data_IF_134468064261
#
_entry.id   IF_134468064261
#
_cell.length_a   1.000
_cell.length_b   1.000
_cell.length_c   1.000
_cell.angle_alpha   90.00
_cell.angle_beta   90.00
_cell.angle_gamma   90.00
#
_symmetry.space_group_name_H-M   'P 1'
#
loop_
_entity.id
_entity.type
_entity.pdbx_description
1 polymer ?
#
# COMPACT_ATOMS: atom_id res chain seq x y z
N UNK A 1 26.38 -41.47 -54.03
CA UNK A 1 25.46 -42.13 -53.17
C UNK A 1 25.66 -41.94 -51.81
N UNK A 2 24.65 -42.03 -51.06
CA UNK A 2 24.39 -41.49 -49.86
C UNK A 2 25.07 -41.96 -48.87
N UNK A 3 25.73 -41.64 -47.70
CA UNK A 3 24.77 -40.89 -46.42
C UNK A 3 25.50 -39.80 -45.39
N UNK A 4 25.21 -38.41 -45.18
CA UNK A 4 24.46 -38.47 -43.91
C UNK A 4 25.00 -38.83 -42.36
N UNK A 5 25.79 -37.92 -41.81
CA UNK A 5 26.39 -38.41 -39.96
C UNK A 5 25.70 -36.39 -40.03
N UNK A 6 24.08 -36.96 -39.30
CA UNK A 6 24.08 -35.68 -38.37
C UNK A 6 24.43 -35.77 -36.95
N UNK A 7 25.06 -35.00 -36.50
CA UNK A 7 25.02 -34.41 -34.31
C UNK A 7 25.02 -32.95 -34.26
N UNK A 8 24.02 -33.01 -33.72
CA UNK A 8 23.31 -31.18 -33.40
C UNK A 8 24.63 -30.45 -32.76
N UNK A 9 24.18 -29.24 -32.82
CA UNK A 9 24.93 -27.88 -32.37
C UNK A 9 24.41 -28.13 -31.05
N UNK A 10 24.84 -28.21 -29.62
CA UNK A 10 24.10 -28.06 -28.47
C UNK A 10 24.40 -26.68 -27.93
N UNK A 11 23.26 -25.74 -27.77
CA UNK A 11 23.23 -24.39 -27.31
C UNK A 11 23.57 -24.59 -25.80
N UNK A 12 24.54 -23.70 -25.47
CA UNK A 12 24.85 -23.44 -24.09
C UNK A 12 24.66 -21.67 -24.05
N UNK A 13 23.46 -21.09 -24.21
CA UNK A 13 22.83 -19.83 -23.71
C UNK A 13 23.07 -19.45 -22.02
N UNK A 14 24.65 -19.03 -22.14
CA UNK A 14 24.39 -17.31 -20.68
C UNK A 14 24.02 -17.88 -19.30
N UNK A 15 25.11 -17.86 -18.69
CA UNK A 15 25.03 -16.97 -17.29
C UNK A 15 24.50 -16.25 -16.90
N UNK A 16 22.97 -15.87 -17.18
CA UNK A 16 22.57 -14.40 -16.79
C UNK A 16 22.76 -14.22 -15.21
N UNK A 17 23.73 -13.32 -14.98
CA UNK A 17 24.07 -12.93 -13.98
C UNK A 17 22.70 -12.20 -13.39
N UNK A 18 21.73 -13.22 -12.20
CA UNK A 18 20.68 -13.05 -11.51
C UNK A 18 21.31 -11.74 -10.23
N UNK A 19 20.61 -10.49 -10.61
CA UNK A 19 21.55 -9.64 -10.60
C UNK A 19 20.47 -9.49 -8.88
N UNK A 20 21.92 -9.65 -7.65
CA UNK A 20 21.11 -9.73 -5.97
C UNK A 20 20.41 -8.91 -5.94
N UNK A 21 19.36 -9.16 -5.35
CA UNK A 21 18.03 -8.28 -4.88
C UNK A 21 18.96 -7.17 -3.65
N UNK A 22 19.97 -6.13 -3.53
CA UNK A 22 19.94 -5.39 -2.46
C UNK A 22 18.77 -5.33 -1.38
N UNK A 23 19.17 -6.34 -0.54
CA UNK A 23 18.05 -5.67 0.72
C UNK A 23 17.57 -4.05 1.07
N UNK A 24 16.77 -3.56 0.60
CA UNK A 24 16.44 -2.52 0.97
C UNK A 24 16.24 -2.29 1.83
N UNK A 25 16.74 -0.92 2.65
CA UNK A 25 16.26 -0.86 4.15
C UNK A 25 14.82 -0.95 4.92
N UNK A 26 14.92 -1.71 4.94
CA UNK A 26 13.28 -2.06 5.84
C UNK A 26 12.05 -1.34 5.69
N UNK A 27 11.51 -0.48 4.65
CA UNK A 27 10.85 0.70 4.86
C UNK A 27 9.46 0.07 5.38
N UNK A 28 8.75 0.66 5.72
CA UNK A 28 7.57 0.87 6.51
C UNK A 28 6.60 0.68 5.28
N UNK A 29 6.03 -0.15 4.93
CA UNK A 29 4.91 0.26 3.39
C UNK A 29 3.73 -0.52 3.47
N UNK A 30 2.78 -0.66 2.43
CA UNK A 30 1.59 -0.92 2.87
C UNK A 30 1.87 -2.01 2.03
N UNK A 31 1.13 -3.32 2.37
CA UNK A 31 1.11 -4.39 1.77
C UNK A 31 0.14 -3.95 0.18
N UNK A 32 0.34 -4.96 -0.31
CA UNK A 32 -0.84 -5.45 -1.28
C UNK A 32 -2.25 -5.34 -0.92
N UNK A 33 -3.01 -6.21 -0.20
CA UNK A 33 -4.08 -6.47 0.45
C UNK A 33 -4.26 -4.94 0.68
N UNK A 34 -3.52 -4.56 1.91
CA UNK A 34 -3.83 -3.22 2.36
C UNK A 34 -3.93 -2.44 1.44
N UNK A 35 -3.33 -1.80 0.66
CA UNK A 35 -3.52 -0.98 -0.25
C UNK A 35 -4.36 -0.92 -1.22
N UNK A 36 -5.12 -2.36 -1.38
CA UNK A 36 -6.51 -2.41 -1.96
C UNK A 36 -7.17 -2.10 -1.35
N UNK A 37 -7.49 -2.56 -0.52
CA UNK A 37 -8.91 -1.92 0.87
C UNK A 37 -8.59 -0.07 0.91
N UNK A 38 -7.59 0.15 0.96
CA UNK A 38 -7.41 2.07 0.61
C UNK A 38 -7.56 2.45 -0.27
N UNK A 39 -7.45 1.71 -1.40
CA UNK A 39 -8.12 2.07 -2.71
C UNK A 39 -9.25 1.92 -3.41
N UNK A 40 -9.90 1.01 -2.63
CA UNK A 40 -11.33 0.83 -2.62
C UNK A 40 -11.96 1.52 -2.09
N UNK A 41 -11.58 1.89 -1.01
CA UNK A 41 -12.15 3.03 0.06
C UNK A 41 -12.02 4.64 -1.09
N UNK A 42 -10.90 4.71 -1.49
CA UNK A 42 -10.43 6.01 -2.42
C UNK A 42 -11.16 6.63 -3.22
N UNK A 43 -11.62 4.95 -4.14
CA UNK A 43 -12.37 4.78 -5.59
C UNK A 43 -13.90 5.16 -5.07
N UNK A 44 -14.03 4.75 -4.01
CA UNK A 44 -15.93 4.91 -3.78
C UNK A 44 -15.78 6.34 -3.37
N UNK A 45 -15.07 7.50 -2.13
CA UNK A 45 -15.20 8.52 -2.14
C UNK A 45 -14.77 9.67 -3.36
N UNK A 46 -13.58 9.08 -4.03
CA UNK A 46 -13.56 9.64 -5.30
C UNK A 46 -14.90 9.61 -6.49
N UNK A 47 -16.10 8.65 -6.46
CA UNK A 47 -16.99 8.19 -7.31
C UNK A 47 -18.10 9.30 -6.02
N UNK A 48 -18.17 9.25 -4.80
CA UNK A 48 -19.04 10.38 -4.53
C UNK A 48 -18.76 11.55 -4.47
N UNK A 49 -17.27 12.02 -5.12
CA UNK A 49 -17.49 13.30 -5.23
C UNK A 49 -15.92 13.91 -4.32
N UNK A 50 -16.28 12.93 -2.90
CA UNK A 50 -15.52 13.71 -1.80
C UNK A 50 -13.94 14.03 -2.05
N UNK A 51 -13.43 13.01 -2.90
CA UNK A 51 -12.37 12.79 -2.45
C UNK A 51 -11.28 13.40 -3.65
N UNK A 52 -10.25 14.09 -3.86
CA UNK A 52 -9.77 14.19 -5.45
C UNK A 52 -8.51 13.78 -5.74
N UNK A 53 -8.12 13.45 -4.19
CA UNK A 53 -6.33 13.73 -4.81
C UNK A 53 -5.71 12.90 -3.50
N UNK A 54 -4.61 11.95 -3.45
CA UNK A 54 -3.59 11.51 -2.36
C UNK A 54 -2.15 11.36 -2.42
N UNK A 55 -1.68 11.52 -1.44
CA UNK A 55 0.13 11.32 -0.90
C UNK A 55 0.17 9.86 -0.61
N UNK A 56 1.09 8.72 -0.68
CA UNK A 56 1.64 8.25 -0.25
C UNK A 56 2.81 8.14 0.24
N UNK A 57 3.33 8.63 1.50
CA UNK A 57 4.48 8.75 2.54
C UNK A 57 5.06 7.79 2.76
N UNK A 58 6.26 6.88 2.44
CA UNK A 58 6.74 5.76 2.99
C UNK A 58 7.90 6.11 4.27
N UNK A 59 7.73 5.76 5.48
CA UNK A 59 8.67 6.43 5.88
C UNK A 59 9.43 5.37 6.35
N UNK A 60 10.81 5.36 7.24
CA UNK A 60 11.34 4.32 8.00
C UNK A 60 10.73 3.68 9.37
N UNK A 61 9.94 4.30 9.83
CA UNK A 61 9.01 3.39 10.83
C UNK A 61 7.44 3.51 10.82
N UNK A 62 7.06 4.10 10.08
CA UNK A 62 5.35 4.40 9.53
C UNK A 62 5.29 4.32 7.91
N UNK A 63 4.11 3.60 7.69
CA UNK A 63 3.56 4.28 5.97
C UNK A 63 2.42 5.41 6.21
N UNK A 64 2.05 6.35 5.59
CA UNK A 64 1.25 7.18 5.58
C UNK A 64 0.61 7.62 4.21
N UNK A 65 -0.71 7.15 4.16
CA UNK A 65 -1.42 7.72 3.46
C UNK A 65 -2.59 8.94 3.31
N UNK A 66 -2.14 9.77 2.93
CA UNK A 66 -3.12 10.96 3.22
C UNK A 66 -3.70 11.30 2.00
N UNK A 67 -5.07 11.51 2.13
CA UNK A 67 -6.25 11.94 1.56
C UNK A 67 -6.42 13.19 1.59
N UNK A 68 -6.53 14.39 0.41
CA UNK A 68 -6.82 15.31 0.12
C UNK A 68 -8.28 15.43 -0.95
N UNK A 69 -9.31 16.58 -0.41
CA UNK A 69 -10.40 17.00 -0.89
C UNK A 69 -10.32 17.49 -1.44
N UNK A 70 -9.47 18.73 -2.01
CA UNK A 70 -8.71 19.66 -3.36
C UNK A 70 -7.66 19.45 -3.16
N UNK A 71 -6.55 20.21 -4.08
CA UNK A 71 -5.16 20.01 -4.15
C UNK A 71 -4.77 21.28 -3.47
N UNK A 72 -5.18 22.33 -2.91
CA UNK A 72 -5.09 23.54 -1.72
C UNK A 72 -5.04 23.21 -0.37
N UNK A 73 -6.22 21.93 -0.12
CA UNK A 73 -6.07 22.31 1.27
C UNK A 73 -5.95 21.39 2.05
N UNK A 74 -6.25 21.08 2.97
CA UNK A 74 -5.32 20.02 4.38
C UNK A 74 -5.94 18.77 4.21
N UNK A 75 -4.55 17.71 4.36
CA UNK A 75 -5.28 16.30 4.06
C UNK A 75 -6.43 16.00 4.97
N UNK A 76 -7.50 15.67 4.52
CA UNK A 76 -8.71 15.52 5.38
C UNK A 76 -8.74 14.26 6.70
N UNK A 77 -8.34 13.17 5.92
CA UNK A 77 -7.55 12.10 6.35
C UNK A 77 -6.38 11.53 6.19
N UNK A 78 -5.75 10.98 7.14
CA UNK A 78 -4.62 10.20 7.32
C UNK A 78 -4.48 9.12 7.59
N UNK A 79 -4.10 7.81 7.07
CA UNK A 79 -4.01 6.76 7.61
C UNK A 79 -2.59 5.97 7.68
N UNK A 80 -2.47 5.93 8.91
CA UNK A 80 -0.76 5.89 9.27
C UNK A 80 -0.68 4.23 9.72
N UNK A 81 0.52 3.53 9.45
CA UNK A 81 0.98 2.44 9.48
C UNK A 81 2.01 2.14 10.39
N UNK A 82 2.17 1.88 11.62
CA UNK A 82 3.63 1.90 12.37
C UNK A 82 3.38 0.18 13.00
N UNK A 83 4.07 -0.52 12.61
CA UNK A 83 4.19 -1.65 12.83
C UNK A 83 5.06 -1.54 14.41
N UNK A 84 5.46 -1.29 14.88
CA UNK A 84 6.05 -1.26 15.99
C UNK A 84 4.95 -0.78 17.13
N UNK A 85 3.91 -0.81 16.93
CA UNK A 85 2.81 -0.09 17.52
C UNK A 85 2.02 -1.20 17.18
N UNK A 86 2.19 -2.11 16.45
CA UNK A 86 1.55 -3.42 16.32
C UNK A 86 1.04 -4.44 17.45
N UNK A 87 1.97 -4.43 18.37
CA UNK A 87 2.00 -5.42 19.50
C UNK A 87 1.62 -4.40 20.50
N UNK A 88 0.91 -3.38 20.55
CA UNK A 88 0.93 -2.65 21.53
C UNK A 88 -0.79 -2.15 21.58
N UNK A 89 -1.37 -0.81 20.48
CA UNK A 89 -2.37 -0.23 20.48
C UNK A 89 -2.68 -0.52 18.91
N UNK A 90 -2.23 -1.66 18.25
CA UNK A 90 -2.30 -1.61 16.75
C UNK A 90 -1.73 -0.86 15.70
N UNK A 91 -1.49 -1.58 14.54
CA UNK A 91 -0.66 -1.16 13.57
C UNK A 91 -1.07 -0.02 12.65
N UNK A 92 -2.79 0.34 13.03
CA UNK A 92 -3.23 1.20 11.89
C UNK A 92 -3.87 2.29 12.87
N UNK A 93 -3.73 3.81 12.33
CA UNK A 93 -4.31 4.74 12.78
C UNK A 93 -4.99 5.42 11.63
N UNK A 94 -6.05 6.35 11.53
CA UNK A 94 -6.69 7.49 11.09
C UNK A 94 -6.62 8.50 12.05
N UNK A 95 -6.23 9.35 11.29
CA UNK A 95 -6.21 10.69 11.72
C UNK A 95 -6.84 12.08 10.78
N UNK A 96 -7.51 12.58 11.67
CA UNK A 96 -8.63 13.69 10.86
C UNK A 96 -7.10 15.40 10.45
N UNK A 97 -8.06 16.22 9.98
CA UNK A 97 -7.40 16.95 9.34
C UNK A 97 -6.62 17.85 10.85
N UNK A 98 -8.03 17.74 11.44
CA UNK A 98 -7.21 18.82 13.07
C UNK A 98 -6.40 17.81 13.67
N UNK A 99 -5.58 16.38 13.11
CA UNK A 99 -4.75 15.97 13.73
C UNK A 99 -5.18 14.94 15.43
N UNK A 100 -6.54 14.84 15.46
CA UNK A 100 -7.26 13.91 16.07
C UNK A 100 -7.20 12.38 15.67
N UNK A 101 -7.00 11.41 16.39
CA UNK A 101 -6.90 9.96 15.72
C UNK A 101 -8.17 9.85 16.34
N UNK A 102 -8.87 9.68 14.52
CA UNK A 102 -10.53 9.23 15.02
C UNK A 102 -10.45 7.74 15.46
N UNK A 103 -9.38 6.42 15.02
CA UNK A 103 -9.53 5.25 14.90
C UNK A 103 -8.16 4.82 15.42
N UNK A 104 -7.78 3.47 16.29
CA UNK A 104 -6.61 2.97 16.35
C UNK A 104 -6.89 1.35 15.97
N UNK A 105 -6.30 0.66 15.07
CA UNK A 105 -6.32 -1.15 15.84
C UNK A 105 -5.54 -1.64 14.95
N UNK A 106 -5.48 -2.87 15.04
CA UNK A 106 -4.69 -4.32 14.21
C UNK A 106 -5.26 -4.75 13.10
N UNK A 107 -7.04 -4.11 12.71
CA UNK A 107 -7.04 -4.12 11.32
C UNK A 107 -7.65 -3.41 10.94
N UNK A 108 -6.67 -2.88 9.50
CA UNK A 108 -7.01 -1.77 8.45
C UNK A 108 -8.62 -1.88 8.10
N UNK A 109 -9.48 -2.79 7.99
CA UNK A 109 -10.73 -2.61 7.92
C UNK A 109 -11.64 -1.93 8.89
N UNK A 110 -11.56 -2.23 10.14
CA UNK A 110 -12.20 -1.48 10.94
C UNK A 110 -11.47 -0.29 11.42
N UNK A 111 -10.54 0.03 11.02
CA UNK A 111 -9.81 1.31 11.16
C UNK A 111 -10.52 2.66 9.89
N UNK A 112 -10.66 2.00 8.79
CA UNK A 112 -11.46 2.69 7.48
C UNK A 112 -12.71 3.09 7.84
N UNK A 113 -13.30 1.84 8.71
CA UNK A 113 -14.71 2.08 8.61
C UNK A 113 -14.99 3.44 9.20
N UNK A 114 -14.25 4.42 10.06
CA UNK A 114 -14.30 5.48 10.90
C UNK A 114 -14.16 6.76 9.81
N UNK A 115 -14.15 6.39 8.74
CA UNK A 115 -14.40 7.30 7.34
C UNK A 115 -15.66 7.16 6.43
N UNK A 116 -15.13 5.60 6.44
CA UNK A 116 -16.75 4.99 5.14
C UNK A 116 -17.77 4.84 6.09
N UNK A 117 -18.51 6.00 6.82
CA UNK A 117 -19.93 5.60 7.43
C UNK A 117 -21.04 4.93 6.89
N UNK A 118 -21.32 4.20 5.68
CA UNK A 118 -21.59 3.87 4.71
C UNK A 118 -21.43 1.89 4.76
N UNK A 119 -20.00 2.19 5.15
CA UNK A 119 -19.59 0.67 5.58
C UNK A 119 -19.83 -0.15 6.99
N UNK A 120 -20.43 1.29 8.25
CA UNK A 120 -20.97 0.70 8.90
C UNK A 120 -22.11 0.12 9.47
N UNK A 121 -23.04 0.12 8.27
CA UNK A 121 -24.28 -0.05 8.40
C UNK A 121 -24.43 -1.64 7.26
N UNK A 122 -23.99 -2.42 7.75
CA UNK A 122 -24.53 -4.18 7.90
C UNK A 122 -24.56 -4.88 8.84
#
# INVERSE_FOLDING_TARGET
>A
MTTSGDTDPGESRGPERSLATVPHPSRVTFNRLELNRILNLYGRMVADGEWRDYAIDFFKDKAVFSVFRRASEVPIYRIEKDPRLARKQGAYSVISASGLILRRGHDLDRVLLVIDRKLALV
#
